data_IF_587001415355
#
_entry.id   IF_587001415355
#
_cell.length_a   1.000
_cell.length_b   1.000
_cell.length_c   1.000
_cell.angle_alpha   90.00
_cell.angle_beta   90.00
_cell.angle_gamma   90.00
#
_symmetry.space_group_name_H-M   'P 1'
#
loop_
_entity.id
_entity.type
_entity.pdbx_description
1 polymer ?
#
# COMPACT_ATOMS: atom_id res chain seq x y z
N UNK A 1 -3.57 8.17 3.98
CA UNK A 1 -4.92 7.85 4.99
C UNK A 1 -4.35 6.19 5.37
N UNK A 2 -3.81 5.34 4.67
CA UNK A 2 -3.41 4.29 5.49
C UNK A 2 -4.51 3.08 5.37
N UNK A 3 -5.71 3.15 4.43
CA UNK A 3 -6.56 2.52 4.51
C UNK A 3 -6.60 1.45 3.02
N UNK A 4 -7.56 0.09 2.71
CA UNK A 4 -7.40 -0.58 1.93
C UNK A 4 -6.12 -1.56 1.63
N UNK A 5 -5.26 -1.55 0.91
CA UNK A 5 -4.09 -2.55 0.50
C UNK A 5 -3.11 -2.54 1.93
N UNK A 6 -3.10 -0.74 2.81
CA UNK A 6 -2.05 -0.66 3.87
C UNK A 6 -2.85 -0.93 5.15
N UNK A 7 -3.78 -1.69 4.99
CA UNK A 7 -4.86 -2.38 6.36
C UNK A 7 -5.59 -3.55 6.05
N UNK A 8 -4.93 -4.26 5.14
CA UNK A 8 -5.58 -5.57 4.71
C UNK A 8 -5.48 -6.45 6.32
N UNK A 9 -4.71 -6.24 7.63
CA UNK A 9 -4.75 -7.23 8.38
C UNK A 9 -5.83 -7.32 9.26
N UNK A 10 -6.86 -5.88 9.27
CA UNK A 10 -7.89 -5.73 9.69
C UNK A 10 -9.29 -6.49 8.63
N UNK A 11 -9.09 -7.27 7.77
CA UNK A 11 -10.10 -7.41 6.80
C UNK A 11 -9.60 -9.08 6.14
N UNK A 12 -9.01 -9.55 6.67
CA UNK A 12 -8.57 -11.21 6.82
C UNK A 12 -9.71 -11.68 5.50
N UNK A 13 -11.70 -11.14 6.14
CA UNK A 13 -12.46 -11.98 5.10
C UNK A 13 -12.61 -11.93 3.65
N UNK A 14 -11.66 -10.09 2.95
CA UNK A 14 -11.79 -10.19 2.02
C UNK A 14 -10.72 -11.01 1.41
N UNK A 15 -10.01 -11.82 2.05
CA UNK A 15 -9.11 -13.24 1.23
C UNK A 15 -9.37 -14.12 0.61
N UNK A 16 -11.41 -14.62 1.04
CA UNK A 16 -11.88 -15.01 0.32
C UNK A 16 -12.58 -14.74 -1.00
N UNK A 17 -12.25 -13.85 -1.42
CA UNK A 17 -13.15 -12.46 -2.52
C UNK A 17 -11.55 -12.65 -3.67
N UNK A 18 -10.42 -12.13 -2.83
CA UNK A 18 -9.66 -11.54 -3.82
C UNK A 18 -8.38 -12.41 -3.80
N UNK A 19 -8.73 -13.76 -3.24
CA UNK A 19 -7.37 -14.84 -3.27
C UNK A 19 -6.03 -14.45 -2.39
N UNK A 20 -5.05 -15.18 -2.16
CA UNK A 20 -4.05 -14.88 -1.30
C UNK A 20 -4.15 -16.06 0.27
N UNK A 21 -3.24 -15.41 1.15
CA UNK A 21 -3.39 -16.02 2.40
C UNK A 21 -3.51 -14.95 3.60
N UNK A 22 -3.97 -15.38 4.98
CA UNK A 22 -3.99 -14.22 5.93
C UNK A 22 -2.53 -13.69 6.13
N UNK A 23 -1.76 -14.81 6.42
CA UNK A 23 -0.13 -14.76 6.19
C UNK A 23 -0.04 -13.92 5.04
N UNK A 24 0.00 -14.08 4.03
CA UNK A 24 0.19 -12.68 3.21
C UNK A 24 0.06 -11.20 3.23
N UNK A 25 -1.41 -11.10 3.79
CA UNK A 25 -2.48 -10.13 4.14
C UNK A 25 -1.34 -9.59 5.15
N UNK A 26 -0.86 -10.32 6.01
CA UNK A 26 -0.22 -9.54 7.62
C UNK A 26 1.31 -9.06 6.82
N UNK A 27 2.03 -9.88 6.05
CA UNK A 27 3.45 -9.91 5.16
C UNK A 27 3.13 -8.54 4.75
N UNK A 28 1.95 -8.63 3.29
CA UNK A 28 1.96 -7.19 3.16
C UNK A 28 2.04 -5.78 3.68
N UNK A 29 0.78 -5.97 5.06
CA UNK A 29 0.81 -4.90 5.84
C UNK A 29 2.10 -4.12 6.13
N UNK A 30 2.42 -5.25 6.71
CA UNK A 30 4.07 -5.14 7.51
C UNK A 30 4.89 -4.35 6.89
N UNK A 31 5.20 -4.81 5.14
CA UNK A 31 5.75 -3.89 4.28
C UNK A 31 5.59 -2.60 3.69
N UNK A 32 4.10 -2.07 4.39
CA UNK A 32 3.82 -0.93 4.09
C UNK A 32 4.29 0.07 5.20
N UNK A 33 4.67 -0.54 6.65
CA UNK A 33 5.11 0.43 7.48
C UNK A 33 6.54 1.24 6.71
N UNK A 34 7.13 0.13 6.33
CA UNK A 34 8.75 0.25 5.92
C UNK A 34 8.71 1.37 4.75
N UNK A 35 7.97 1.91 4.04
CA UNK A 35 7.84 3.28 3.09
C UNK A 35 6.69 4.08 3.08
N UNK A 36 6.28 3.97 4.72
CA UNK A 36 5.35 5.29 5.15
C UNK A 36 6.13 6.48 6.19
N UNK A 37 5.89 7.58 6.43
CA UNK A 37 6.64 8.50 7.06
C UNK A 37 6.12 8.31 8.57
N UNK A 38 4.69 7.69 8.57
CA UNK A 38 4.12 7.28 10.42
C UNK A 38 3.13 6.52 10.21
N UNK A 39 2.51 6.40 11.30
CA UNK A 39 1.28 5.42 11.62
C UNK A 39 -0.06 6.87 11.46
N UNK A 40 -1.34 6.28 11.42
CA UNK A 40 -2.23 6.89 11.96
C UNK A 40 -2.59 6.83 13.16
N UNK A 41 -3.06 7.52 13.79
CA UNK A 41 -3.59 7.99 15.15
C UNK A 41 -4.93 7.70 15.52
N UNK A 42 -5.96 7.73 14.35
CA UNK A 42 -7.39 7.05 14.70
C UNK A 42 -7.68 5.87 14.11
N UNK A 43 -6.80 5.54 12.80
CA UNK A 43 -7.33 3.82 12.05
C UNK A 43 -6.57 3.24 12.97
N UNK A 44 -6.66 2.05 13.65
CA UNK A 44 -6.01 1.10 14.29
C UNK A 44 -6.12 -0.48 13.00
N UNK A 45 -5.44 -0.77 13.32
CA UNK A 45 -5.19 -2.76 12.96
C UNK A 45 -5.56 -3.12 14.61
N UNK A 46 -6.25 -4.10 14.75
CA UNK A 46 -6.45 -5.01 15.80
C UNK A 46 -5.87 -6.10 16.15
N UNK A 47 -5.70 -6.78 15.08
CA UNK A 47 -4.60 -7.54 15.17
C UNK A 47 -2.81 -7.16 14.94
N UNK A 48 -2.78 -6.25 14.76
CA UNK A 48 -0.96 -5.75 15.09
C UNK A 48 -1.07 -5.12 16.47
N UNK A 49 -1.46 -5.89 17.02
CA UNK A 49 -2.01 -4.66 18.58
C UNK A 49 -2.37 -3.23 18.27
N UNK A 50 -3.27 -2.81 17.91
CA UNK A 50 -4.16 -1.83 17.77
C UNK A 50 -3.13 -0.34 17.37
N UNK A 51 -1.79 -1.25 16.49
CA UNK A 51 -0.76 -0.17 16.17
C UNK A 51 -1.48 0.79 14.62
N UNK A 52 -1.19 1.92 14.45
CA UNK A 52 -1.86 2.89 13.56
C UNK A 52 -1.32 2.59 12.14
N UNK A 53 -2.48 2.87 11.18
CA UNK A 53 -2.66 2.53 9.86
C UNK A 53 -1.28 3.06 9.29
N UNK A 54 -0.49 1.90 8.36
CA UNK A 54 0.84 3.01 7.44
C UNK A 54 -0.13 3.89 6.98
N UNK A 55 0.97 5.49 7.23
CA UNK A 55 -0.02 6.63 6.31
C UNK A 55 1.30 7.20 6.21
N UNK A 56 0.96 8.08 4.64
CA UNK A 56 2.18 8.97 4.07
C UNK A 56 3.22 8.72 3.29
N UNK A 57 2.77 8.09 2.53
CA UNK A 57 3.81 7.08 1.19
C UNK A 57 5.20 8.15 0.95
N UNK A 58 6.40 7.56 1.42
CA UNK A 58 7.51 8.17 0.98
C UNK A 58 8.00 7.62 -0.11
N UNK A 59 8.48 8.60 -1.36
CA UNK A 59 9.01 8.07 -2.38
C UNK A 59 10.14 7.73 -2.24
N UNK A 60 10.94 8.82 -1.20
CA UNK A 60 12.53 7.92 -1.06
C UNK A 60 12.40 6.67 -0.37
N UNK A 61 11.54 6.16 0.01
CA UNK A 61 11.53 4.86 0.87
C UNK A 61 11.09 4.17 0.02
N UNK A 62 9.90 4.51 -0.47
CA UNK A 62 9.55 3.29 -2.17
C UNK A 62 10.78 3.11 -2.81
N UNK A 63 11.62 4.03 -3.24
CA UNK A 63 12.76 3.85 -4.13
C UNK A 63 14.04 3.19 -3.73
N UNK A 64 13.86 3.44 -2.09
CA UNK A 64 15.30 3.12 -1.65
C UNK A 64 15.42 1.64 -0.78
N UNK A 65 14.04 1.23 -0.58
CA UNK A 65 14.18 0.08 -0.36
C UNK A 65 12.98 -1.56 -1.73
N UNK A 66 12.91 -0.77 -2.84
CA UNK A 66 12.02 -1.35 -3.74
C UNK A 66 10.67 -1.82 -3.38
N UNK A 67 10.30 -1.85 -2.35
CA UNK A 67 9.05 -1.75 -1.57
C UNK A 67 7.61 -0.71 -2.28
N UNK A 68 6.81 -1.09 -3.25
CA UNK A 68 5.60 -0.77 -3.92
C UNK A 68 4.80 -0.78 -3.00
N UNK A 69 3.87 0.14 -2.72
CA UNK A 69 2.68 0.50 -2.68
C UNK A 69 1.51 -0.36 -3.11
N UNK A 70 0.65 -1.25 -2.40
CA UNK A 70 -0.41 -2.41 -2.66
C UNK A 70 -1.26 -2.01 -2.37
N UNK A 71 -2.56 -2.36 -3.47
CA UNK A 71 -3.73 -1.68 -3.44
C UNK A 71 -5.01 -2.67 -3.78
N UNK A 72 -6.03 -3.18 -2.73
CA UNK A 72 -7.11 -3.57 -3.15
C UNK A 72 -7.75 -2.90 -4.02
N UNK A 73 -8.18 -3.67 -5.43
CA UNK A 73 -8.59 -3.16 -6.60
C UNK A 73 -10.33 -4.30 -6.82
N UNK A 74 -11.52 -3.88 -7.46
CA UNK A 74 -12.24 -4.27 -8.22
C UNK A 74 -11.86 -4.27 -9.62
N UNK A 75 -11.49 -5.42 -10.15
CA UNK A 75 -11.79 -5.57 -11.94
C UNK A 75 -12.52 -5.38 -12.53
N UNK A 76 -12.51 -3.87 -13.43
CA UNK A 76 -13.36 -3.86 -14.64
C UNK A 76 -13.67 -4.78 -15.46
N UNK A 77 -14.97 -4.98 -15.82
CA UNK A 77 -14.74 -5.82 -17.25
C UNK A 77 -14.84 -4.74 -18.51
N UNK A 78 -14.22 -5.41 -19.33
CA UNK A 78 -13.90 -4.59 -20.89
C UNK A 78 -15.27 -3.74 -21.18
N UNK A 79 -16.67 -4.65 -21.07
CA UNK A 79 -17.75 -4.16 -21.34
C UNK A 79 -18.33 -3.22 -20.16
N UNK A 80 -17.97 -3.05 -18.96
CA UNK A 80 -18.55 -2.62 -17.83
C UNK A 80 -18.80 -3.39 -16.82
N UNK A 81 -18.94 -3.30 -15.38
CA UNK A 81 -19.37 -3.91 -14.48
C UNK A 81 -18.13 -4.38 -13.87
N UNK A 82 -17.99 -4.81 -12.86
CA UNK A 82 -16.95 -5.34 -11.66
C UNK A 82 -17.26 -7.09 -11.99
N UNK A 83 -15.63 -7.81 -12.70
CA UNK A 83 -15.71 -8.96 -13.40
C UNK A 83 -15.08 -9.85 -12.23
N UNK A 84 -14.15 -9.13 -10.97
CA UNK A 84 -13.55 -9.73 -10.33
C UNK A 84 -12.77 -8.58 -9.08
N UNK A 85 -12.25 -9.34 -8.09
CA UNK A 85 -11.10 -8.28 -7.17
C UNK A 85 -9.73 -8.94 -7.48
N UNK A 86 -9.10 -8.19 -6.32
CA UNK A 86 -7.42 -8.63 -6.47
C UNK A 86 -6.51 -7.62 -5.90
N UNK A 87 -5.12 -7.91 -6.09
CA UNK A 87 -4.21 -6.99 -5.34
C UNK A 87 -3.55 -6.72 -6.64
N UNK A 88 -3.15 -5.05 -6.35
CA UNK A 88 -2.32 -4.80 -7.67
C UNK A 88 -1.17 -3.67 -6.95
N UNK A 89 -0.26 -3.75 -7.43
CA UNK A 89 1.43 -2.97 -6.88
C UNK A 89 0.98 -1.40 -7.87
N UNK A 90 1.97 -0.87 -7.23
CA UNK A 90 2.25 0.23 -8.11
C UNK A 90 3.43 0.28 -8.70
N UNK A 91 3.80 0.99 -10.05
CA UNK A 91 5.02 0.46 -10.51
C UNK A 91 6.04 1.69 -10.13
N UNK A 92 7.02 0.43 -9.73
CA UNK A 92 8.24 1.24 -9.29
C UNK A 92 8.70 2.89 -9.86
N UNK A 93 8.35 2.29 -11.34
CA UNK A 93 8.78 3.72 -12.08
C UNK A 93 8.50 5.21 -12.02
N UNK A 94 6.92 5.14 -11.15
CA UNK A 94 6.47 6.82 -10.86
C UNK A 94 7.34 6.97 -10.09
N UNK A 95 8.17 6.20 -8.81
CA UNK A 95 8.37 6.74 -7.54
C UNK A 95 9.88 7.22 -8.39
N UNK A 96 10.38 6.25 -9.09
CA UNK A 96 11.83 7.02 -9.44
C UNK A 96 11.58 8.04 -10.01
N UNK A 97 10.81 8.60 -11.26
CA UNK A 97 10.16 10.00 -11.70
C UNK A 97 10.21 11.06 -10.43
N UNK A 98 9.56 10.60 -9.64
CA UNK A 98 9.23 11.53 -8.94
C UNK A 98 9.88 12.24 -7.89
N UNK A 99 10.92 11.23 -7.40
CA UNK A 99 12.57 11.57 -7.00
C UNK A 99 13.56 12.33 -7.30
N UNK A 100 13.40 12.30 -8.81
CA UNK A 100 14.00 13.07 -9.70
C UNK A 100 13.49 14.18 -9.70
N UNK A 101 11.70 14.29 -10.33
CA UNK A 101 11.56 15.85 -10.11
C UNK A 101 11.63 16.22 -8.84
N UNK A 102 11.92 15.70 -7.70
CA UNK A 102 12.06 16.19 -6.13
C UNK A 102 13.18 17.12 -6.13
N UNK A 103 14.23 15.94 -6.63
CA UNK A 103 15.52 17.02 -6.40
C UNK A 103 15.86 17.82 -7.30
N UNK A 104 15.24 17.93 -8.58
CA UNK A 104 15.39 19.28 -9.62
C UNK A 104 14.49 20.20 -8.31
N UNK A 105 13.59 20.25 -8.18
CA UNK A 105 12.64 21.42 -7.35
C UNK A 105 13.44 21.39 -6.49
N UNK A 106 13.63 20.31 -5.53
CA UNK A 106 14.53 20.68 -4.04
C UNK A 106 16.07 21.09 -3.31
N UNK A 107 16.86 19.64 -4.03
CA UNK A 107 17.59 19.68 -3.77
C UNK A 107 19.14 20.67 -3.88
N UNK A 108 19.18 21.66 -3.09
CA UNK A 108 20.89 22.31 -3.36
C UNK A 108 21.30 21.21 -4.36
N UNK A 109 22.24 21.77 -5.17
CA UNK A 109 23.62 21.75 -5.91
C UNK A 109 24.88 21.24 -4.54
#
# INVERSE_FOLDING_TARGET
>A
VGLGGFAQAAAFALQAYQGGSPQAMIEQNMAMYEIVTGENTDFKIPYLAYRGTPTGIDIFKVFATGITPVMDIGIAGRNGGQIGAGLVKANIACFAAACEAYRKTYGAD
#
